data_IF_868771648347
#
_entry.id   IF_868771648347
#
_cell.length_a   1.000
_cell.length_b   1.000
_cell.length_c   1.000
_cell.angle_alpha   90.00
_cell.angle_beta   90.00
_cell.angle_gamma   90.00
#
_symmetry.space_group_name_H-M   'P 1'
#
loop_
_entity.id
_entity.type
_entity.pdbx_description
1 polymer ?
#
# COMPACT_ATOMS: atom_id res chain seq x y z
N UNK A 1 -17.17 14.08 9.57
CA UNK A 1 -17.29 15.45 8.31
C UNK A 1 -18.06 14.95 7.60
N UNK A 2 -18.58 16.12 6.72
CA UNK A 2 -19.57 15.72 5.68
C UNK A 2 -18.87 14.57 4.11
N UNK A 3 -17.49 14.54 4.40
CA UNK A 3 -16.41 13.68 3.37
C UNK A 3 -16.18 12.22 3.59
N UNK A 4 -16.34 12.12 5.51
CA UNK A 4 -15.90 10.69 5.62
C UNK A 4 -15.66 10.99 7.59
N UNK A 5 -15.27 9.86 7.71
CA UNK A 5 -15.06 9.97 9.59
C UNK A 5 -13.25 10.22 10.23
N UNK A 6 -12.36 10.16 8.87
CA UNK A 6 -11.19 10.76 9.18
C UNK A 6 -10.36 11.21 8.29
N UNK A 7 -9.48 11.78 7.96
CA UNK A 7 -8.44 11.97 6.75
C UNK A 7 -7.31 11.21 6.97
N UNK A 8 -6.76 10.37 6.23
CA UNK A 8 -5.36 9.67 6.64
C UNK A 8 -4.43 9.99 5.76
N UNK A 9 -4.30 10.75 4.47
CA UNK A 9 -3.06 11.14 3.45
C UNK A 9 -3.36 12.26 2.62
N UNK A 10 -2.44 13.00 2.73
CA UNK A 10 -2.61 14.57 1.83
C UNK A 10 -0.74 14.34 1.07
N UNK A 11 -1.18 14.69 -0.20
CA UNK A 11 -0.42 15.00 -1.29
C UNK A 11 -0.50 16.46 -2.15
N UNK A 12 0.33 17.07 -2.21
CA UNK A 12 0.06 18.58 -3.29
C UNK A 12 1.05 18.68 -4.16
N UNK A 13 1.00 19.26 -5.27
CA UNK A 13 1.22 18.96 -6.55
C UNK A 13 1.23 19.40 -7.87
N UNK A 14 1.57 20.65 -8.38
CA UNK A 14 1.47 21.72 -9.39
C UNK A 14 0.41 22.84 -8.73
N UNK A 15 0.37 23.46 -7.79
CA UNK A 15 -0.78 23.80 -6.43
C UNK A 15 -1.83 22.94 -6.62
N UNK A 16 -2.54 21.52 -7.18
CA UNK A 16 -3.25 20.87 -6.40
C UNK A 16 -3.12 20.15 -5.28
N UNK A 17 -3.68 20.26 -4.10
CA UNK A 17 -3.81 19.39 -3.08
C UNK A 17 -4.73 18.76 -3.24
N UNK A 18 -4.08 17.33 -2.99
CA UNK A 18 -5.23 15.90 -2.77
C UNK A 18 -5.31 15.51 -1.44
N UNK A 19 -6.25 15.06 -0.83
CA UNK A 19 -6.54 14.29 0.13
C UNK A 19 -7.67 13.21 0.77
N UNK A 20 -7.41 12.08 1.04
CA UNK A 20 -7.74 10.82 1.19
C UNK A 20 -8.79 10.96 2.58
N UNK A 21 -9.69 10.62 2.84
CA UNK A 21 -10.93 10.41 3.61
C UNK A 21 -11.31 9.36 3.73
N UNK A 22 -11.67 8.38 4.93
CA UNK A 22 -11.64 7.33 5.10
C UNK A 22 -13.26 7.34 5.18
N UNK A 23 -13.78 5.93 4.85
CA UNK A 23 -15.38 6.22 4.95
C UNK A 23 -16.26 5.05 5.89
N UNK A 24 -17.13 5.60 6.34
CA UNK A 24 -17.58 4.56 7.62
C UNK A 24 -18.22 3.70 7.43
N UNK A 25 -17.94 2.49 8.36
CA UNK A 25 -18.19 0.97 8.27
C UNK A 25 -17.56 0.37 6.92
N UNK A 26 -16.85 0.40 6.75
CA UNK A 26 -16.01 -0.14 5.53
C UNK A 26 -16.68 0.04 4.49
N UNK A 27 -16.89 1.31 4.24
CA UNK A 27 -17.66 2.28 2.77
C UNK A 27 -16.14 2.45 2.73
N UNK A 28 -16.54 2.55 0.58
CA UNK A 28 -15.49 3.42 0.17
C UNK A 28 -14.82 4.47 0.73
N UNK A 29 -13.82 4.84 0.67
CA UNK A 29 -13.44 6.15 1.38
C UNK A 29 -13.56 7.19 -0.11
N UNK A 30 -12.90 8.60 -0.04
CA UNK A 30 -13.02 9.92 -0.84
C UNK A 30 -11.54 10.22 -0.85
N UNK A 31 -11.50 11.26 -2.26
CA UNK A 31 -10.62 11.57 -2.36
C UNK A 31 -11.21 13.27 -2.71
N UNK A 32 -10.38 14.41 -2.02
CA UNK A 32 -10.88 15.58 -2.15
C UNK A 32 -10.07 16.34 -2.62
N UNK A 33 -10.12 16.95 -3.54
CA UNK A 33 -9.41 17.87 -4.28
C UNK A 33 -9.41 19.30 -3.98
N UNK A 34 -8.30 19.56 -3.96
CA UNK A 34 -8.62 21.31 -3.43
C UNK A 34 -7.43 21.90 -3.98
N UNK A 35 -7.37 23.41 -4.18
CA UNK A 35 -6.57 24.39 -4.21
C UNK A 35 -5.61 24.53 -3.54
N UNK A 36 -4.05 25.57 -2.86
CA UNK A 36 -3.70 25.92 -1.52
C UNK A 36 -4.56 26.50 -0.90
N UNK A 37 -5.16 27.27 -1.12
CA UNK A 37 -5.84 27.92 -0.18
C UNK A 37 -7.13 27.09 0.60
N UNK A 38 -7.32 25.98 0.29
CA UNK A 38 -8.49 25.04 0.76
C UNK A 38 -9.78 25.37 -0.08
N UNK A 39 -9.75 25.33 -0.75
CA UNK A 39 -10.66 25.61 -1.90
C UNK A 39 -10.85 24.36 -2.73
N UNK A 40 -12.25 23.96 -1.97
CA UNK A 40 -12.75 22.55 -2.53
C UNK A 40 -13.51 22.85 -4.07
N UNK A 41 -12.71 21.76 -5.31
CA UNK A 41 -13.05 21.94 -5.98
C UNK A 41 -13.77 20.33 -6.43
N UNK A 42 -13.15 19.19 -6.24
CA UNK A 42 -13.80 18.11 -6.55
C UNK A 42 -13.90 17.15 -5.37
N UNK A 43 -14.67 15.84 -5.58
CA UNK A 43 -14.61 15.02 -4.12
C UNK A 43 -14.81 13.74 -5.01
N UNK A 44 -14.60 12.98 -5.55
CA UNK A 44 -14.57 11.63 -6.08
C UNK A 44 -14.27 10.04 -5.08
N UNK A 45 -15.06 8.80 -5.16
CA UNK A 45 -14.96 7.85 -4.22
C UNK A 45 -13.47 7.13 -4.59
N UNK A 46 -12.57 6.42 -4.27
CA UNK A 46 -11.80 5.24 -3.85
C UNK A 46 -12.44 4.25 -3.64
N UNK A 47 -11.32 3.55 -2.98
CA UNK A 47 -11.81 1.93 -2.16
C UNK A 47 -11.84 2.28 -0.58
N UNK A 48 -12.37 0.79 -0.30
CA UNK A 48 -12.47 1.45 1.15
C UNK A 48 -10.86 1.03 1.88
N UNK A 49 -10.52 1.82 2.91
CA UNK A 49 -9.74 2.42 3.58
C UNK A 49 -8.89 2.91 3.08
N UNK A 50 -9.18 4.29 2.18
CA UNK A 50 -7.28 4.43 1.70
C UNK A 50 -6.78 5.38 2.52
N UNK A 51 -5.01 4.90 2.61
CA UNK A 51 -4.39 4.93 3.45
C UNK A 51 -3.02 6.43 2.69
N UNK A 52 -2.41 6.09 1.85
CA UNK A 52 -1.65 6.91 1.12
C UNK A 52 -1.61 6.95 -0.27
N UNK A 53 -1.41 8.85 -0.39
CA UNK A 53 -2.03 9.52 -1.72
C UNK A 53 -0.73 9.78 -2.39
N UNK A 54 -0.76 9.58 -3.25
CA UNK A 54 0.75 10.14 -3.98
C UNK A 54 0.53 11.04 -5.39
N UNK A 55 1.16 12.02 -6.00
CA UNK A 55 1.13 12.14 -7.45
C UNK A 55 1.91 11.77 -8.49
N UNK A 56 1.70 11.31 -9.33
CA UNK A 56 2.90 11.19 -10.41
C UNK A 56 3.89 12.11 -10.60
N UNK A 57 5.15 11.88 -11.18
CA UNK A 57 6.01 13.47 -11.50
C UNK A 57 5.73 13.82 -12.74
N UNK A 58 4.99 13.81 -13.12
CA UNK A 58 4.24 15.01 -14.07
C UNK A 58 3.15 15.82 -13.42
N UNK A 59 2.90 15.17 -12.64
CA UNK A 59 1.35 15.90 -11.49
C UNK A 59 -0.02 15.23 -12.68
N UNK A 60 0.07 14.77 -13.38
CA UNK A 60 -1.31 14.33 -14.36
C UNK A 60 -2.06 13.15 -13.70
N UNK A 61 -1.85 12.40 -12.76
CA UNK A 61 -2.63 11.49 -11.88
C UNK A 61 -1.84 11.60 -10.42
N UNK A 62 -3.22 10.83 -9.77
CA UNK A 62 -3.03 10.51 -8.14
C UNK A 62 -3.01 9.66 -8.17
N UNK A 63 -2.78 8.50 -7.46
CA UNK A 63 -2.33 7.09 -7.25
C UNK A 63 -2.73 7.04 -5.46
N UNK A 64 -3.73 6.19 -5.22
CA UNK A 64 -4.03 5.67 -3.78
C UNK A 64 -3.98 4.42 -3.86
N UNK A 65 -3.17 4.01 -2.40
CA UNK A 65 -3.37 2.87 -2.05
C UNK A 65 -4.50 2.66 -0.80
N UNK A 66 -5.78 1.39 -1.55
CA UNK A 66 -6.75 1.34 -0.42
C UNK A 66 -6.51 0.21 0.06
N UNK A 67 -6.24 -0.17 1.74
CA UNK A 67 -6.41 -1.18 1.97
C UNK A 67 -7.11 -2.46 2.01
N UNK A 68 -8.04 -1.97 2.12
CA UNK A 68 -9.21 -2.65 2.02
C UNK A 68 -9.03 -3.75 3.72
N UNK A 69 -8.36 -3.14 4.65
CA UNK A 69 -8.37 -3.46 6.15
C UNK A 69 -9.70 -4.58 6.57
N UNK A 70 -9.80 -6.07 7.11
CA UNK A 70 -10.88 -6.35 7.28
C UNK A 70 -10.52 -5.92 9.14
N UNK A 71 -12.27 -6.43 9.40
CA UNK A 71 -12.75 -6.47 11.02
C UNK A 71 -12.02 -7.24 11.64
N UNK A 72 -11.88 -7.23 13.11
CA UNK A 72 -10.84 -8.10 13.81
C UNK A 72 -11.77 -9.28 13.99
N UNK A 73 -12.55 -9.81 13.30
CA UNK A 73 -13.61 -10.98 13.26
C UNK A 73 -13.88 -11.59 11.70
N UNK A 74 -13.17 -10.91 10.86
CA UNK A 74 -13.49 -11.08 9.65
C UNK A 74 -14.80 -11.34 9.13
N UNK A 75 -15.86 -10.73 9.27
CA UNK A 75 -17.03 -10.63 9.17
C UNK A 75 -17.37 -9.64 7.75
N UNK A 76 -16.58 -8.71 8.37
CA UNK A 76 -16.55 -7.86 6.85
C UNK A 76 -14.73 -8.22 6.61
N UNK A 77 -14.73 -7.94 4.95
CA UNK A 77 -13.68 -8.55 4.57
C UNK A 77 -13.16 -7.92 3.27
N UNK A 78 -13.15 -6.85 2.95
CA UNK A 78 -12.97 -5.84 1.68
C UNK A 78 -11.85 -6.14 0.99
N UNK A 79 -11.76 -6.45 -0.41
CA UNK A 79 -10.28 -6.21 -1.11
C UNK A 79 -9.67 -5.01 -1.02
N UNK A 80 -7.98 -5.35 -1.02
CA UNK A 80 -7.45 -4.28 -0.83
C UNK A 80 -7.40 -3.60 -2.58
N UNK A 81 -6.96 -2.57 -2.72
CA UNK A 81 -7.21 -2.08 -4.34
C UNK A 81 -6.36 -0.62 -4.37
N UNK A 82 -6.01 -0.74 -5.97
CA UNK A 82 -4.92 0.47 -5.96
C UNK A 82 -5.87 1.81 -7.05
N UNK A 83 -6.43 2.68 -6.43
CA UNK A 83 -7.02 4.28 -7.21
C UNK A 83 -6.33 5.12 -7.78
N UNK A 84 -6.55 4.83 -9.19
CA UNK A 84 -5.65 6.05 -10.18
C UNK A 84 -6.86 6.87 -10.68
N UNK A 85 -6.32 8.27 -10.58
CA UNK A 85 -7.19 9.10 -10.53
C UNK A 85 -6.76 10.23 -11.62
N UNK A 86 -7.28 10.32 -12.83
CA UNK A 86 -6.48 11.36 -13.86
C UNK A 86 -7.32 12.62 -13.36
N UNK A 87 -5.97 13.81 -13.05
CA UNK A 87 -6.31 14.80 -12.51
C UNK A 87 -5.47 16.20 -13.85
N UNK A 88 -5.69 15.58 -15.01
CA UNK A 88 -4.93 16.60 -15.66
C UNK A 88 -5.72 17.96 -16.34
N UNK A 89 -6.96 17.68 -16.20
CA UNK A 89 -7.81 18.51 -16.08
C UNK A 89 -7.73 19.55 -14.98
N UNK A 90 -7.54 19.45 -14.00
CA UNK A 90 -7.47 20.16 -12.68
C UNK A 90 -8.15 19.74 -11.67
N UNK A 91 -8.20 20.30 -10.37
CA UNK A 91 -8.64 20.36 -9.29
C UNK A 91 -10.00 20.00 -9.32
N UNK A 92 -10.53 21.13 -9.82
CA UNK A 92 -12.25 20.76 -9.82
C UNK A 92 -12.87 20.72 -10.89
N UNK A 93 -12.51 19.82 -11.95
CA UNK A 93 -13.03 19.01 -12.95
C UNK A 93 -13.02 17.69 -13.09
N UNK A 94 -12.17 17.20 -11.45
CA UNK A 94 -11.81 15.84 -11.50
C UNK A 94 -13.85 15.17 -11.09
N UNK A 95 -14.05 13.90 -11.96
CA UNK A 95 -15.52 13.09 -12.07
C UNK A 95 -14.90 11.85 -11.90
N UNK A 96 -16.44 10.98 -11.27
CA UNK A 96 -15.83 9.48 -11.16
C UNK A 96 -15.48 8.82 -12.39
N UNK A 97 -15.75 9.37 -13.30
CA UNK A 97 -15.02 8.23 -14.29
C UNK A 97 -13.74 9.51 -14.77
N UNK A 98 -12.95 9.50 -14.34
CA UNK A 98 -11.38 9.52 -13.84
C UNK A 98 -10.98 8.79 -13.32
N UNK A 99 -11.66 7.95 -12.19
CA UNK A 99 -11.19 7.21 -11.24
C UNK A 99 -11.28 5.76 -12.22
N UNK A 100 -9.87 5.24 -11.74
CA UNK A 100 -9.61 3.42 -12.26
C UNK A 100 -9.09 2.97 -10.73
N UNK A 101 -10.18 1.85 -10.65
CA UNK A 101 -9.56 1.03 -9.58
C UNK A 101 -8.98 0.00 -10.11
N UNK A 102 -8.09 -0.55 -9.40
CA UNK A 102 -7.43 -1.75 -9.84
C UNK A 102 -7.33 -2.43 -8.41
N UNK A 103 -7.68 -3.57 -8.99
CA UNK A 103 -7.96 -4.85 -7.73
C UNK A 103 -6.27 -6.03 -8.32
N UNK A 104 -6.57 -7.00 -7.11
CA UNK A 104 -5.75 -8.09 -7.17
C UNK A 104 -6.20 -9.96 -7.38
N UNK A 105 -7.73 -9.54 -7.79
CA UNK A 105 -8.59 -10.70 -8.53
C UNK A 105 -7.68 -11.55 -9.47
N UNK A 106 -6.94 -10.96 -10.04
CA UNK A 106 -6.20 -11.95 -11.33
C UNK A 106 -5.21 -12.89 -10.51
N UNK A 107 -4.78 -12.15 -9.24
CA UNK A 107 -3.80 -13.26 -8.78
C UNK A 107 -4.13 -14.46 -7.47
N UNK A 108 -5.21 -14.58 -7.60
CA UNK A 108 -6.37 -15.14 -6.76
C UNK A 108 -6.40 -16.96 -6.86
N UNK A 109 -5.47 -17.25 -8.64
CA UNK A 109 -5.39 -18.78 -9.13
C UNK A 109 -3.84 -18.90 -8.98
N UNK A 110 -2.72 -17.92 -8.48
CA UNK A 110 -1.67 -17.84 -8.30
C UNK A 110 -1.37 -18.08 -6.47
N UNK A 111 -2.33 -18.26 -5.59
CA UNK A 111 -2.19 -18.20 -4.58
C UNK A 111 -1.26 -19.27 -3.52
N UNK A 112 -1.36 -20.37 -4.76
CA UNK A 112 -0.51 -21.22 -3.75
C UNK A 112 1.27 -20.79 -4.35
N UNK A 113 1.46 -20.76 -5.81
CA UNK A 113 2.50 -20.52 -6.05
C UNK A 113 3.26 -19.01 -5.11
N UNK A 114 2.37 -18.06 -5.42
CA UNK A 114 2.69 -16.68 -4.27
C UNK A 114 3.12 -17.30 -2.44
N UNK A 115 2.48 -18.01 -2.17
CA UNK A 115 2.07 -18.84 -0.44
C UNK A 115 3.98 -19.17 -0.76
N UNK A 116 4.01 -20.26 -2.03
CA UNK A 116 5.33 -20.80 -1.64
C UNK A 116 6.97 -20.16 -1.87
N UNK A 117 5.82 -19.09 -2.58
CA UNK A 117 7.68 -17.86 -2.85
C UNK A 117 7.57 -16.97 -2.22
N UNK A 118 6.71 -16.84 -0.76
CA UNK A 118 7.17 -16.17 -0.11
C UNK A 118 6.30 -15.29 0.23
N UNK A 119 5.04 -14.81 0.07
CA UNK A 119 3.66 -14.33 0.11
C UNK A 119 3.44 -14.32 1.71
N UNK A 120 3.01 -13.87 2.58
CA UNK A 120 2.32 -13.92 3.46
C UNK A 120 0.66 -13.99 3.08
N UNK A 121 -0.14 -14.93 4.48
CA UNK A 121 -1.58 -14.93 3.45
C UNK A 121 -2.08 -14.88 5.11
N UNK A 122 -2.91 -14.15 5.80
CA UNK A 122 -3.22 -14.43 6.98
C UNK A 122 -4.80 -15.11 7.05
N UNK A 123 -5.35 -14.19 6.39
CA UNK A 123 -7.37 -14.77 6.62
C UNK A 123 -7.02 -16.64 6.40
N UNK A 124 -8.26 -16.83 7.01
CA UNK A 124 -8.46 -18.45 6.96
C UNK A 124 -9.21 -18.13 5.29
N UNK A 125 -8.68 -19.44 4.43
CA UNK A 125 -9.68 -19.48 3.34
C UNK A 125 -9.56 -18.08 2.44
N UNK A 126 -8.85 -17.14 2.90
CA UNK A 126 -8.04 -16.02 2.41
C UNK A 126 -7.78 -16.40 0.57
N UNK A 127 -8.70 -15.80 -0.58
CA UNK A 127 -7.76 -15.19 -1.48
C UNK A 127 -7.12 -13.97 -1.24
N UNK A 128 -5.92 -14.06 -2.68
CA UNK A 128 -4.96 -13.10 -2.79
C UNK A 128 -5.55 -11.76 -2.66
N UNK A 129 -6.47 -11.55 -3.48
CA UNK A 129 -7.43 -9.77 -3.74
C UNK A 129 -8.27 -9.59 -2.33
N UNK A 130 -8.26 -10.95 -1.38
CA UNK A 130 -9.46 -10.56 -0.10
C UNK A 130 -7.83 -10.25 1.18
N UNK A 131 -6.53 -10.52 0.81
CA UNK A 131 -5.97 -10.43 1.96
C UNK A 131 -4.40 -9.77 1.76
N UNK A 132 -4.22 -9.36 0.70
CA UNK A 132 -3.55 -7.84 0.28
C UNK A 132 -3.75 -6.25 0.80
N UNK A 133 -3.02 -6.16 1.92
CA UNK A 133 -2.93 -4.45 2.44
C UNK A 133 -2.28 -3.57 1.29
N UNK A 134 -2.65 -2.95 0.57
CA UNK A 134 -1.94 -1.73 0.05
C UNK A 134 -1.91 -0.34 1.02
N UNK A 135 -0.67 -0.09 1.29
CA UNK A 135 -0.41 1.13 1.75
C UNK A 135 0.83 2.24 1.56
N UNK A 136 1.72 1.88 0.88
CA UNK A 136 2.65 3.36 0.69
C UNK A 136 2.88 2.51 -0.90
N UNK A 137 2.89 4.07 -1.41
CA UNK A 137 3.46 3.79 -3.48
C UNK A 137 4.35 4.49 -3.44
N UNK A 138 5.67 4.26 -4.21
CA UNK A 138 6.50 5.19 -5.00
C UNK A 138 5.98 4.99 -6.52
N UNK A 139 7.01 5.69 -7.37
CA UNK A 139 6.32 5.73 -8.78
C UNK A 139 7.57 6.69 -9.20
N UNK A 140 7.93 5.36 -10.59
CA UNK A 140 9.37 5.87 -11.32
C UNK A 140 9.04 7.27 -12.11
N UNK A 141 10.87 7.74 -11.98
CA UNK A 141 10.81 9.23 -12.13
C UNK A 141 10.28 9.40 -13.76
N UNK A 142 9.90 8.23 -14.66
CA UNK A 142 9.56 8.27 -15.70
C UNK A 142 8.00 8.27 -16.03
N UNK A 143 7.49 7.85 -14.61
CA UNK A 143 5.93 7.87 -14.50
C UNK A 143 5.53 6.66 -15.31
N UNK A 144 6.39 5.46 -15.35
CA UNK A 144 5.58 4.32 -16.16
C UNK A 144 5.32 3.39 -15.18
N UNK A 145 6.10 3.57 -14.38
CA UNK A 145 5.53 1.75 -13.19
C UNK A 145 5.54 2.78 -12.11
N UNK A 146 5.20 2.37 -11.25
CA UNK A 146 4.60 2.56 -9.63
C UNK A 146 4.56 0.75 -8.73
N UNK A 147 5.50 0.89 -7.64
CA UNK A 147 5.49 -0.02 -6.89
C UNK A 147 4.62 0.20 -5.60
N UNK A 148 3.93 -0.47 -4.96
CA UNK A 148 3.28 -0.39 -3.80
C UNK A 148 3.30 -1.43 -2.69
N UNK A 149 3.66 -1.22 -1.45
CA UNK A 149 3.82 -2.06 -0.31
C UNK A 149 2.56 -2.73 0.18
N UNK A 150 3.28 -3.99 0.07
CA UNK A 150 1.98 -5.43 0.84
C UNK A 150 2.74 -5.32 2.02
N UNK A 151 2.59 -4.40 3.11
CA UNK A 151 3.23 -4.89 4.40
C UNK A 151 2.89 -5.93 5.11
N UNK A 152 1.48 -6.64 5.65
CA UNK A 152 1.62 -7.50 6.00
C UNK A 152 1.51 -8.93 5.61
N UNK A 153 1.34 -8.73 3.80
CA UNK A 153 1.62 -9.71 3.22
C UNK A 153 3.33 -9.87 2.80
N UNK A 154 4.25 -9.15 3.32
CA UNK A 154 5.43 -8.98 3.10
C UNK A 154 5.97 -9.14 1.76
N UNK A 155 5.81 -7.82 0.82
CA UNK A 155 5.40 -7.80 -0.61
C UNK A 155 5.78 -6.50 -0.97
N UNK A 156 5.69 -6.84 -2.24
CA UNK A 156 5.53 -5.28 -3.38
C UNK A 156 4.86 -5.65 -3.95
N UNK A 157 3.74 -5.02 -4.19
CA UNK A 157 3.20 -5.05 -5.90
C UNK A 157 3.93 -4.34 -6.87
N UNK A 158 3.82 -4.43 -8.30
CA UNK A 158 4.02 -4.03 -9.38
C UNK A 158 2.91 -3.43 -10.18
N UNK A 159 3.46 -2.01 -10.68
CA UNK A 159 1.73 -1.61 -11.40
C UNK A 159 2.45 -0.33 -12.61
N UNK A 160 1.60 -1.28 -13.96
CA UNK A 160 2.67 -0.56 -15.17
C UNK A 160 1.28 0.66 -15.06
N UNK A 161 1.92 2.03 -15.12
CA UNK A 161 0.59 2.96 -15.42
C UNK A 161 0.27 3.68 -16.62
N UNK A 162 0.57 2.55 -17.66
CA UNK A 162 0.38 2.84 -18.82
C UNK A 162 -0.83 2.05 -19.41
N UNK A 163 -0.60 0.86 -18.91
CA UNK A 163 -1.70 -0.03 -19.08
C UNK A 163 -2.89 -0.03 -18.00
N UNK A 164 -2.98 0.67 -16.90
CA UNK A 164 -3.41 0.50 -15.72
C UNK A 164 -3.55 -0.48 -15.33
N UNK A 165 -2.57 -1.04 -14.74
CA UNK A 165 -2.65 -2.79 -14.35
C UNK A 165 -1.57 -3.52 -13.30
N UNK A 166 -1.85 -4.04 -12.13
CA UNK A 166 -0.87 -4.49 -11.41
C UNK A 166 -0.36 -5.76 -12.06
N UNK A 167 0.85 -5.96 -12.53
CA UNK A 167 1.63 -7.20 -13.07
C UNK A 167 2.15 -7.52 -12.30
N UNK A 168 2.99 -7.62 -11.30
CA UNK A 168 3.31 -8.70 -10.08
C UNK A 168 3.37 -8.40 -8.96
N UNK A 169 3.27 -9.53 -7.67
CA UNK A 169 3.44 -8.89 -6.55
C UNK A 169 4.92 -10.07 -6.09
N UNK A 170 5.71 -9.35 -5.66
CA UNK A 170 6.83 -9.95 -5.38
C UNK A 170 7.42 -9.93 -3.88
N UNK A 171 7.25 -11.04 -2.97
CA UNK A 171 7.29 -12.09 -2.02
C UNK A 171 8.71 -11.46 -1.66
N UNK A 172 9.35 -10.73 -0.18
CA UNK A 172 10.32 -9.98 -0.23
C UNK A 172 11.15 -10.72 0.64
N UNK A 173 10.75 -12.00 1.01
CA UNK A 173 11.68 -13.14 1.32
C UNK A 173 11.97 -12.89 3.20
N UNK A 174 13.05 -13.48 3.53
CA UNK A 174 13.21 -13.72 5.16
C UNK A 174 14.37 -13.48 5.28
N UNK A 175 14.72 -12.26 6.17
CA UNK A 175 16.23 -12.26 6.80
C UNK A 175 15.95 -13.92 7.94
N UNK A 176 17.24 -14.34 7.83
CA UNK A 176 17.77 -15.71 8.53
C UNK A 176 18.65 -14.93 9.28
N UNK A 177 18.53 -15.22 10.87
CA UNK A 177 18.89 -14.88 12.12
C UNK A 177 20.29 -15.50 12.47
N UNK A 178 20.09 -16.47 12.05
CA UNK A 178 20.90 -17.67 12.31
C UNK A 178 22.08 -17.69 11.54
N UNK A 179 22.37 -16.94 10.74
CA UNK A 179 23.60 -16.47 9.61
C UNK A 179 24.51 -15.64 10.38
N UNK A 180 25.82 -15.66 10.54
CA UNK A 180 26.84 -14.44 10.96
C UNK A 180 26.64 -13.31 10.26
N UNK A 181 26.49 -12.29 11.33
CA UNK A 181 26.38 -10.69 10.64
C UNK A 181 24.69 -10.33 11.03
N UNK A 182 23.98 -11.51 10.92
CA UNK A 182 22.05 -11.48 11.17
C UNK A 182 21.52 -11.67 12.50
N UNK A 183 22.74 -10.44 14.04
CA UNK A 183 22.23 -10.93 15.25
C UNK A 183 20.93 -10.33 15.45
N UNK A 184 20.38 -10.64 16.22
CA UNK A 184 19.43 -9.52 16.57
C UNK A 184 19.32 -9.71 18.51
N UNK A 185 19.14 -8.38 19.41
CA UNK A 185 18.51 -8.78 20.32
C UNK A 185 16.74 -9.65 20.44
N UNK A 186 16.69 -10.67 21.20
CA UNK A 186 15.46 -11.02 20.91
C UNK A 186 14.31 -11.02 22.30
N UNK A 187 14.70 -9.86 23.17
CA UNK A 187 14.30 -9.84 23.86
C UNK A 187 14.24 -8.62 24.91
N UNK A 188 13.23 -8.02 25.52
CA UNK A 188 13.07 -6.69 26.14
C UNK A 188 13.14 -7.28 27.53
N UNK A 189 12.77 -8.38 27.73
CA UNK A 189 12.43 -8.38 29.74
C UNK A 189 13.93 -8.86 30.18
N UNK A 190 15.18 -7.96 29.93
CA UNK A 190 16.26 -8.11 30.72
C UNK A 190 17.02 -6.68 30.33
N UNK A 191 17.53 -6.21 31.13
CA UNK A 191 18.00 -4.93 31.18
C UNK A 191 19.50 -4.93 30.16
N UNK A 192 19.71 -5.89 29.73
CA UNK A 192 21.04 -6.25 29.14
C UNK A 192 20.39 -6.33 27.72
N UNK A 193 21.93 -5.90 26.90
CA UNK A 193 21.70 -6.16 25.23
C UNK A 193 22.19 -7.08 24.87
N UNK A 194 22.24 -7.86 24.73
CA UNK A 194 22.31 -9.44 24.02
C UNK A 194 22.08 -9.73 22.80
N UNK A 195 23.02 -9.31 21.74
CA UNK A 195 23.31 -9.30 19.96
C UNK A 195 23.47 -10.98 19.70
N UNK A 196 22.32 -11.79 19.61
CA UNK A 196 22.67 -13.03 19.53
C UNK A 196 22.69 -13.50 17.85
N UNK A 197 22.81 -15.01 17.73
CA UNK A 197 22.20 -15.30 16.45
C UNK A 197 21.10 -16.04 17.05
N UNK A 198 20.27 -16.20 16.21
CA UNK A 198 18.90 -17.52 16.70
C UNK A 198 18.29 -17.91 15.82
N UNK A 199 17.90 -19.35 15.66
CA UNK A 199 17.12 -19.98 14.52
C UNK A 199 15.75 -19.81 14.31
N UNK A 200 15.62 -18.39 13.65
CA UNK A 200 14.44 -17.50 13.41
C UNK A 200 14.68 -17.07 12.67
N UNK A 201 13.54 -16.48 11.58
CA UNK A 201 13.78 -15.73 10.10
C UNK A 201 12.76 -14.32 10.45
N UNK A 202 12.97 -13.01 10.31
CA UNK A 202 12.34 -11.84 10.70
C UNK A 202 11.76 -11.43 8.68
N UNK A 203 10.92 -11.47 8.78
CA UNK A 203 9.74 -10.39 8.09
C UNK A 203 10.61 -9.20 7.78
N UNK A 204 10.33 -8.80 6.79
CA UNK A 204 10.67 -7.07 6.07
C UNK A 204 9.35 -6.15 6.43
N UNK A 205 8.20 -6.84 6.67
CA UNK A 205 7.40 -6.04 6.60
C UNK A 205 7.11 -4.69 6.33
N UNK A 206 7.75 -4.24 4.90
CA UNK A 206 7.95 -3.26 4.65
C UNK A 206 6.38 -1.79 4.58
N UNK A 207 6.45 -0.53 5.65
CA UNK A 207 5.92 0.07 5.52
C UNK A 207 6.29 1.28 4.48
N UNK A 208 6.86 1.93 4.50
CA UNK A 208 7.14 3.45 3.62
C UNK A 208 8.39 2.66 2.81
N UNK A 209 8.16 3.34 1.33
CA UNK A 209 8.95 3.05 0.21
C UNK A 209 8.93 4.22 -0.22
N UNK A 210 10.75 4.45 -1.14
CA UNK A 210 10.76 4.85 -1.73
C UNK A 210 12.03 4.44 -2.92
N UNK A 211 11.43 4.99 -4.19
CA UNK A 211 12.84 4.71 -5.69
C UNK A 211 13.96 5.45 -5.45
N UNK A 212 15.31 5.11 -5.94
CA UNK A 212 16.04 6.10 -6.89
C UNK A 212 16.88 4.68 -7.70
N UNK A 213 17.54 5.91 -8.71
CA UNK A 213 18.22 5.20 -9.71
C UNK A 213 19.58 5.40 -9.80
N UNK A 214 20.10 4.05 -10.28
CA UNK A 214 22.02 4.27 -10.57
C UNK A 214 21.89 3.59 -11.12
N UNK A 215 22.74 4.31 -12.38
CA UNK A 215 23.53 3.53 -13.55
C UNK A 215 22.65 3.21 -14.18
N UNK A 216 21.41 3.66 -14.63
CA UNK A 216 20.20 3.13 -14.82
C UNK A 216 19.32 1.78 -14.28
N UNK A 217 19.80 1.43 -13.03
CA UNK A 217 19.03 0.37 -12.16
C UNK A 217 18.15 1.22 -11.56
N UNK A 218 17.11 0.48 -11.74
CA UNK A 218 15.98 1.19 -10.27
C UNK A 218 16.09 0.41 -8.92
N UNK A 219 16.58 1.03 -7.97
CA UNK A 219 16.55 0.84 -6.71
C UNK A 219 15.40 1.22 -5.80
N UNK A 220 14.54 0.08 -4.86
CA UNK A 220 13.63 0.62 -4.13
C UNK A 220 14.21 0.35 -2.80
N UNK A 221 14.14 1.60 -1.82
CA UNK A 221 14.37 1.33 -0.63
C UNK A 221 13.29 1.05 0.73
N UNK A 222 13.22 0.44 1.69
CA UNK A 222 11.91 0.25 2.29
C UNK A 222 12.09 0.89 3.66
N UNK A 223 11.40 1.43 4.49
CA UNK A 223 11.63 1.07 6.02
C UNK A 223 10.72 0.11 6.28
N UNK A 224 11.22 -0.75 7.22
CA UNK A 224 10.19 -2.24 7.24
C UNK A 224 10.28 -1.70 9.09
N UNK A 225 8.73 -2.07 9.21
CA UNK A 225 8.22 -1.32 10.03
C UNK A 225 8.25 -2.92 11.05
N UNK A 226 7.89 -3.96 10.66
CA UNK A 226 7.64 -5.21 10.79
C UNK A 226 6.09 -5.63 11.84
N UNK A 227 5.45 -4.35 11.69
CA UNK A 227 3.69 -5.27 12.19
C UNK A 227 3.25 -6.40 11.39
N UNK A 228 2.37 -6.59 11.99
CA UNK A 228 1.43 -7.56 11.23
C UNK A 228 -0.05 -7.69 12.13
N UNK A 229 -0.64 -8.56 11.60
CA UNK A 229 -2.34 -8.43 11.84
C UNK A 229 -2.55 -8.90 13.26
N UNK A 230 -2.73 -8.22 14.45
CA UNK A 230 -3.29 -8.89 15.41
C UNK A 230 -5.18 -8.86 16.07
N UNK A 231 -5.50 -10.36 14.68
CA UNK A 231 -6.77 -10.10 15.59
C UNK A 231 -7.64 -10.91 15.75
N UNK A 232 -8.59 -10.76 16.64
CA UNK A 232 -9.12 -11.98 17.64
C UNK A 232 -9.82 -13.05 16.93
N UNK A 233 -9.76 -13.18 15.45
CA UNK A 233 -10.62 -14.28 14.78
C UNK A 233 -9.01 -15.25 13.75
N UNK A 234 -7.87 -14.65 14.33
CA UNK A 234 -6.84 -15.71 13.83
C UNK A 234 -6.10 -16.46 14.73
#
# INVERSE_FOLDING_TARGET
>A
SSYGIGGTSIACKNGIVAATVEGANYANGKVVFMDTNGTIGSVVEAGVLPDMITFSPDGTKVLIANEGQPNSDYTIDPEGTISIINVSGGFNTVQQSDVTNLNFNAFDSQLVALKASGLRVFGVNATVSKDVEPEYITIADDGLTAWVTLQENNAVATINLVTNQITAITPLGLKDHNLPGNTLDASDQFSEIFMGNWPVKGMYMPDAMAQYNVGGTTYLVTANEGDARDYSAL
#
